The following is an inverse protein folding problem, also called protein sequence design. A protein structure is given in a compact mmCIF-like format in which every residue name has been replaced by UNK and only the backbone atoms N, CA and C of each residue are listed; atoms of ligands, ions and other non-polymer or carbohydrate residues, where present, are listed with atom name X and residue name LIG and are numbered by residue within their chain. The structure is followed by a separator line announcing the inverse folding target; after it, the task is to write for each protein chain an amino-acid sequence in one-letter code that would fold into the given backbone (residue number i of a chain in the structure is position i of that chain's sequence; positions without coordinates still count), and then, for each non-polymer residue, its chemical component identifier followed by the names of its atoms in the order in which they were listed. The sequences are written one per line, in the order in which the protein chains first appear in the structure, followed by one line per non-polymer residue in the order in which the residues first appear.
data_IF_309945517690
#
_entry.id   IF_309945517690
#
_cell.length_a   1.000
_cell.length_b   1.000
_cell.length_c   1.000
_cell.angle_alpha   90.00
_cell.angle_beta   90.00
_cell.angle_gamma   90.00
#
_symmetry.space_group_name_H-M   'P 1'
#
loop_
_entity.id
_entity.type
_entity.pdbx_description
1 polymer ?
#
# COMPACT_ATOMS: atom_id res chain seq x y z
N UNK A 1 42.19 -46.39 7.37
CA UNK A 1 41.05 -48.02 6.83
C UNK A 1 39.36 -47.72 7.17
N UNK A 2 38.71 -48.24 6.37
CA UNK A 2 38.72 -48.51 5.23
C UNK A 2 37.23 -48.37 4.72
N UNK A 3 36.94 -47.23 3.51
CA UNK A 3 35.76 -47.34 3.18
C UNK A 3 35.01 -49.08 2.33
N UNK A 4 33.79 -49.49 2.11
CA UNK A 4 33.39 -49.31 0.46
C UNK A 4 31.83 -48.60 0.53
N UNK A 5 32.14 -47.57 0.10
CA UNK A 5 30.37 -47.04 -0.68
C UNK A 5 29.48 -48.90 -1.29
N UNK A 6 28.70 -48.47 -1.68
CA UNK A 6 27.73 -48.92 -3.07
C UNK A 6 27.07 -48.13 -4.11
N UNK A 7 27.19 -48.19 -5.40
CA UNK A 7 26.99 -47.18 -6.25
C UNK A 7 25.43 -48.16 -6.73
N UNK A 8 24.73 -47.48 -7.43
CA UNK A 8 23.52 -47.79 -8.53
C UNK A 8 22.69 -48.84 -8.48
N UNK A 9 21.50 -48.02 -8.52
CA UNK A 9 20.42 -48.60 -9.87
C UNK A 9 19.52 -48.07 -9.93
N UNK A 10 19.09 -47.46 -11.39
CA UNK A 10 17.83 -46.76 -11.37
C UNK A 10 17.03 -48.28 -12.62
N UNK A 11 15.50 -48.00 -12.34
CA UNK A 11 14.93 -48.18 -13.86
C UNK A 11 13.81 -46.96 -14.01
N UNK A 12 13.92 -46.87 -15.55
CA UNK A 12 12.95 -45.59 -16.17
C UNK A 12 11.58 -46.70 -16.32
N UNK A 13 10.64 -45.87 -16.19
CA UNK A 13 9.42 -45.66 -17.10
C UNK A 13 8.76 -44.37 -16.95
N UNK A 14 8.68 -44.06 -18.00
CA UNK A 14 7.93 -43.62 -19.79
C UNK A 14 6.32 -43.23 -19.20
N UNK A 15 6.02 -42.17 -19.67
CA UNK A 15 5.27 -41.21 -20.17
C UNK A 15 4.18 -42.45 -20.60
N UNK A 16 2.58 -41.23 -20.65
CA UNK A 16 1.84 -41.87 -21.03
C UNK A 16 0.30 -40.45 -21.04
N UNK A 17 0.55 -39.91 -22.18
CA UNK A 17 -0.59 -39.33 -22.56
C UNK A 17 -1.64 -39.87 -23.25
N UNK A 18 -2.78 -40.17 -23.46
CA UNK A 18 -3.21 -39.69 -25.09
C UNK A 18 -4.59 -38.73 -24.63
N UNK A 19 -4.14 -37.77 -25.64
CA UNK A 19 -4.55 -37.18 -27.40
C UNK A 19 -5.99 -37.48 -26.83
N UNK A 20 -7.02 -36.10 -26.70
CA UNK A 20 -7.54 -35.17 -27.68
C UNK A 20 -8.70 -35.78 -28.46
N UNK A 21 -9.89 -35.23 -27.96
CA UNK A 21 -10.91 -34.69 -29.58
C UNK A 21 -10.93 -33.40 -29.18
N UNK A 22 -10.05 -32.55 -30.66
CA UNK A 22 -11.12 -31.74 -31.27
C UNK A 22 -12.13 -31.62 -32.22
N UNK A 23 -13.19 -30.97 -32.50
CA UNK A 23 -13.66 -29.73 -32.42
C UNK A 23 -15.37 -29.52 -32.58
N UNK A 24 -15.60 -28.26 -32.86
CA UNK A 24 -15.69 -27.44 -33.48
C UNK A 24 -16.89 -26.52 -33.19
N UNK A 25 -16.66 -25.03 -32.66
CA UNK A 25 -16.96 -24.14 -33.33
C UNK A 25 -18.74 -23.94 -33.21
N UNK A 26 -18.77 -22.93 -32.77
CA UNK A 26 -19.74 -21.42 -33.56
C UNK A 26 -19.52 -20.36 -32.27
N UNK A 27 -19.77 -19.33 -33.54
CA UNK A 27 -19.12 -17.83 -33.27
C UNK A 27 -20.20 -17.03 -32.35
N UNK A 28 -20.21 -15.63 -32.21
CA UNK A 28 -20.68 -15.57 -31.57
C UNK A 28 -22.13 -14.11 -32.30
N UNK A 29 -23.23 -14.16 -30.82
CA UNK A 29 -24.14 -13.16 -31.23
C UNK A 29 -24.08 -12.02 -30.78
N UNK A 30 -23.97 -10.98 -31.25
CA UNK A 30 -24.51 -9.79 -30.55
C UNK A 30 -25.72 -9.67 -30.25
N UNK A 31 -26.30 -8.86 -28.92
CA UNK A 31 -26.69 -8.31 -28.54
C UNK A 31 -26.39 -7.17 -27.53
N UNK A 32 -26.50 -5.76 -27.81
CA UNK A 32 -26.29 -4.31 -27.33
C UNK A 32 -27.09 -4.15 -26.48
N UNK A 33 -27.19 -4.08 -24.88
CA UNK A 33 -28.12 -2.94 -24.55
C UNK A 33 -27.52 -1.60 -24.14
N UNK A 34 -27.84 -0.49 -24.90
CA UNK A 34 -27.61 0.78 -24.91
C UNK A 34 -27.09 1.17 -23.22
N UNK A 35 -25.77 1.81 -23.50
CA UNK A 35 -25.93 3.05 -22.88
C UNK A 35 -25.92 3.42 -21.66
N UNK A 36 -25.58 2.62 -20.47
CA UNK A 36 -25.36 3.18 -18.93
C UNK A 36 -24.32 4.64 -18.97
N UNK A 37 -24.81 5.43 -18.26
CA UNK A 37 -23.29 6.68 -18.53
C UNK A 37 -22.60 6.02 -17.06
N UNK A 38 -21.57 6.01 -17.39
CA UNK A 38 -20.64 5.97 -16.66
C UNK A 38 -20.65 6.63 -15.57
N UNK A 39 -21.08 6.93 -14.04
CA UNK A 39 -20.90 7.92 -12.74
C UNK A 39 -19.34 8.07 -12.58
N UNK A 40 -19.10 9.60 -12.69
CA UNK A 40 -17.73 9.86 -11.98
C UNK A 40 -18.13 11.44 -11.04
N UNK A 41 -17.38 11.38 -10.06
CA UNK A 41 -17.45 12.37 -9.09
C UNK A 41 -17.42 13.88 -9.67
N UNK A 42 -17.39 13.75 -10.66
CA UNK A 42 -17.12 15.58 -11.38
C UNK A 42 -18.40 15.96 -11.87
N UNK A 43 -19.07 15.09 -12.50
CA UNK A 43 -20.38 15.33 -13.25
C UNK A 43 -21.03 16.06 -12.12
N UNK A 44 -21.73 16.05 -10.62
CA UNK A 44 -22.29 16.12 -9.78
C UNK A 44 -22.26 17.73 -9.44
N UNK A 45 -20.91 17.90 -9.71
CA UNK A 45 -20.65 19.38 -9.39
C UNK A 45 -20.94 20.88 -10.02
N UNK A 46 -20.94 20.41 -11.37
CA UNK A 46 -21.50 20.85 -12.49
C UNK A 46 -22.99 21.53 -12.33
N UNK A 47 -23.51 19.95 -12.58
CA UNK A 47 -25.44 20.34 -11.88
C UNK A 47 -25.70 21.15 -10.42
N UNK A 48 -24.71 21.22 -9.66
CA UNK A 48 -25.12 22.00 -8.48
C UNK A 48 -25.12 23.69 -8.53
N UNK A 49 -23.70 23.99 -9.32
CA UNK A 49 -23.49 25.04 -9.74
C UNK A 49 -24.60 25.72 -10.89
N UNK A 50 -24.86 25.06 -11.55
CA UNK A 50 -26.07 25.79 -12.85
C UNK A 50 -27.52 25.78 -11.97
N UNK A 51 -27.46 25.12 -11.02
CA UNK A 51 -29.30 25.49 -10.41
C UNK A 51 -29.43 26.27 -9.03
N UNK A 52 -27.79 27.15 -8.84
CA UNK A 52 -27.75 27.78 -7.95
C UNK A 52 -27.56 29.82 -8.54
N UNK A 53 -27.92 29.97 -9.98
CA UNK A 53 -28.31 30.93 -10.49
C UNK A 53 -29.54 31.37 -11.34
N UNK A 54 -30.59 31.41 -9.94
CA UNK A 54 -31.58 32.11 -10.97
C UNK A 54 -32.10 33.44 -10.14
N UNK A 55 -31.82 34.45 -9.96
CA UNK A 55 -31.97 35.62 -9.70
C UNK A 55 -33.45 35.64 -8.73
N UNK A 56 -33.75 36.31 -7.42
CA UNK A 56 -34.90 36.53 -7.02
C UNK A 56 -34.88 37.80 -6.23
N UNK A 57 -35.38 38.87 -6.25
CA UNK A 57 -35.08 40.00 -6.33
C UNK A 57 -35.00 40.81 -4.93
N UNK A 58 -34.21 41.45 -4.41
CA UNK A 58 -33.62 42.21 -3.09
C UNK A 58 -34.93 42.85 -3.00
N UNK A 59 -35.53 42.85 -1.54
CA UNK A 59 -36.68 43.40 -1.14
C UNK A 59 -36.02 44.07 0.19
N UNK A 60 -35.35 45.40 1.31
CA UNK A 60 -34.99 45.69 2.35
C UNK A 60 -35.93 45.80 2.66
N UNK A 61 -36.61 45.37 3.85
CA UNK A 61 -37.22 45.39 4.76
C UNK A 61 -37.09 44.40 5.90
N UNK A 62 -37.02 44.52 7.20
CA UNK A 62 -36.65 43.70 8.69
C UNK A 62 -35.32 42.88 8.44
N UNK A 63 -34.28 43.60 8.43
CA UNK A 63 -33.15 43.27 9.76
C UNK A 63 -33.32 43.01 10.87
N UNK A 64 -33.62 41.71 11.20
CA UNK A 64 -33.07 41.49 12.99
C UNK A 64 -32.19 40.50 12.59
N UNK A 65 -30.75 40.77 12.78
CA UNK A 65 -29.97 39.85 12.75
C UNK A 65 -29.93 38.45 14.04
N UNK A 66 -30.53 37.41 13.68
CA UNK A 66 -30.23 36.13 14.37
C UNK A 66 -29.24 35.45 13.60
N UNK A 67 -28.32 35.33 14.37
CA UNK A 67 -26.60 35.17 14.51
C UNK A 67 -26.58 33.55 14.44
N UNK A 68 -27.69 32.89 13.06
CA UNK A 68 -27.22 31.27 13.12
C UNK A 68 -26.03 31.17 12.01
N UNK A 69 -24.80 31.58 12.68
CA UNK A 69 -23.85 30.92 12.04
C UNK A 69 -24.27 29.29 13.07
N UNK A 70 -24.94 28.04 11.45
CA UNK A 70 -25.18 26.91 12.29
C UNK A 70 -23.86 26.27 12.49
N UNK A 71 -23.69 26.41 13.98
CA UNK A 71 -22.69 25.19 14.32
C UNK A 71 -22.92 23.59 13.43
N UNK A 72 -22.03 23.28 12.94
CA UNK A 72 -22.47 21.70 12.16
C UNK A 72 -22.02 21.04 13.62
N UNK A 73 -23.10 20.27 13.77
CA UNK A 73 -23.16 19.23 15.15
C UNK A 73 -22.04 18.50 14.86
N UNK A 74 -21.18 18.30 15.70
CA UNK A 74 -19.32 17.19 15.60
C UNK A 74 -20.58 15.92 15.30
N UNK A 75 -19.86 15.06 13.91
CA UNK A 75 -20.30 13.51 14.07
C UNK A 75 -20.20 12.74 15.50
N UNK A 76 -20.75 12.14 15.70
CA UNK A 76 -21.16 11.40 16.78
C UNK A 76 -19.77 10.07 16.24
N UNK A 77 -18.84 10.56 17.38
CA UNK A 77 -17.72 9.81 17.42
C UNK A 77 -17.68 8.88 18.54
N UNK A 78 -18.22 7.84 18.26
CA UNK A 78 -18.14 6.36 18.99
C UNK A 78 -16.15 6.06 19.68
N UNK A 79 -16.72 5.83 20.60
CA UNK A 79 -14.67 5.79 21.17
C UNK A 79 -14.38 4.13 20.69
N UNK A 80 -13.36 4.03 20.33
CA UNK A 80 -12.97 2.58 19.54
C UNK A 80 -12.98 1.89 20.69
N UNK A 81 -13.47 0.25 20.66
CA UNK A 81 -13.58 -0.56 21.71
C UNK A 81 -12.09 -1.12 21.60
N UNK A 82 -12.07 -1.99 23.04
CA UNK A 82 -10.26 -2.73 23.17
C UNK A 82 -10.19 -3.63 21.98
N UNK A 83 -11.61 -4.60 21.49
CA UNK A 83 -11.50 -5.22 20.86
C UNK A 83 -11.29 -5.10 19.43
N UNK A 84 -12.17 -4.10 19.23
CA UNK A 84 -11.67 -3.23 17.65
C UNK A 84 -10.28 -3.32 17.30
N UNK A 85 -9.77 -2.07 18.45
CA UNK A 85 -8.29 -1.72 18.26
C UNK A 85 -7.30 -3.00 18.29
N UNK A 86 -7.47 -4.07 19.50
CA UNK A 86 -6.98 -5.88 19.17
C UNK A 86 -6.95 -5.85 17.33
N UNK A 87 -8.48 -5.75 16.79
CA UNK A 87 -8.38 -6.51 15.66
C UNK A 87 -7.64 -5.50 14.35
N UNK A 88 -7.94 -4.25 14.74
CA UNK A 88 -7.17 -3.14 13.93
C UNK A 88 -5.26 -3.04 14.05
N UNK A 89 -4.50 -3.81 14.64
CA UNK A 89 -3.58 -3.74 15.15
C UNK A 89 -2.99 -5.12 14.31
N UNK A 90 -4.10 -6.38 14.59
CA UNK A 90 -4.17 -7.53 14.14
C UNK A 90 -3.95 -7.60 12.23
N UNK A 91 -4.93 -6.44 11.53
CA UNK A 91 -4.89 -6.15 10.25
C UNK A 91 -3.99 -4.85 10.06
N UNK A 92 -3.26 -4.19 10.74
CA UNK A 92 -2.03 -3.34 10.09
C UNK A 92 -0.92 -4.17 10.05
N UNK A 93 -0.99 -5.50 11.10
CA UNK A 93 0.52 -6.21 10.94
C UNK A 93 0.70 -7.29 9.91
N UNK A 94 -0.87 -7.68 9.40
CA UNK A 94 -0.88 -8.56 8.59
C UNK A 94 0.08 -7.94 6.99
N UNK A 95 -0.82 -6.70 6.70
CA UNK A 95 -0.62 -5.54 5.96
C UNK A 95 0.58 -5.25 5.57
N UNK A 96 1.50 -4.82 6.82
CA UNK A 96 2.69 -4.69 7.29
C UNK A 96 3.82 -5.92 6.87
N UNK A 97 3.27 -7.51 6.88
CA UNK A 97 4.15 -8.19 6.95
C UNK A 97 4.14 -8.71 5.56
N UNK A 98 2.69 -8.50 4.85
CA UNK A 98 2.70 -8.70 3.36
C UNK A 98 3.55 -7.72 2.69
N UNK A 99 3.46 -6.59 2.56
CA UNK A 99 4.46 -5.46 1.72
C UNK A 99 5.81 -5.46 2.12
N UNK A 100 6.06 -5.87 3.62
CA UNK A 100 7.45 -6.04 4.05
C UNK A 100 7.93 -7.44 3.00
N UNK A 101 7.46 -8.67 2.95
CA UNK A 101 7.83 -10.00 2.46
C UNK A 101 7.93 -9.49 0.79
N UNK A 102 7.09 -8.44 0.37
CA UNK A 102 7.22 -7.88 -1.21
C UNK A 102 8.00 -7.07 -1.56
N UNK A 103 8.38 -6.04 -0.42
CA UNK A 103 9.92 -5.15 -0.48
C UNK A 103 10.69 -6.24 -0.85
N UNK A 104 11.01 -6.91 0.00
CA UNK A 104 12.14 -8.05 0.29
C UNK A 104 12.10 -8.82 -0.91
N UNK A 105 11.62 -9.18 -1.74
CA UNK A 105 11.18 -10.17 -2.64
C UNK A 105 11.59 -9.09 -4.36
N UNK A 106 10.84 -8.03 -4.27
CA UNK A 106 11.53 -7.48 -5.64
C UNK A 106 12.95 -6.69 -5.26
N UNK A 107 13.07 -5.99 -3.60
CA UNK A 107 14.43 -5.67 -3.53
C UNK A 107 15.70 -6.77 -4.20
N UNK A 108 15.67 -7.62 -3.88
CA UNK A 108 16.57 -9.10 -3.97
C UNK A 108 16.50 -9.41 -5.61
N UNK A 109 15.39 -9.61 -6.11
CA UNK A 109 15.35 -9.52 -7.80
C UNK A 109 15.72 -8.25 -8.54
N UNK A 110 16.02 -6.99 -7.98
CA UNK A 110 16.70 -6.13 -8.60
C UNK A 110 17.99 -6.21 -8.62
N UNK A 111 18.02 -6.21 -7.08
CA UNK A 111 19.82 -6.74 -6.63
C UNK A 111 20.46 -7.64 -7.89
N UNK A 112 20.08 -8.86 -7.87
CA UNK A 112 20.21 -10.43 -8.46
C UNK A 112 20.29 -10.00 -9.63
N UNK A 113 19.63 -9.33 -10.91
CA UNK A 113 19.83 -8.66 -11.71
C UNK A 113 21.14 -7.68 -12.19
N UNK A 114 22.15 -8.34 -12.43
CA UNK A 114 23.64 -7.53 -12.38
C UNK A 114 23.57 -7.25 -13.56
N UNK A 115 22.78 -7.69 -14.91
CA UNK A 115 22.68 -7.14 -16.28
C UNK A 115 22.86 -5.83 -15.97
N UNK A 116 23.87 -4.92 -16.31
CA UNK A 116 24.39 -3.04 -16.40
C UNK A 116 23.66 -2.86 -17.27
N UNK A 117 22.86 -3.30 -18.49
CA UNK A 117 22.33 -3.46 -18.97
C UNK A 117 20.33 -2.91 -19.15
N UNK A 118 19.89 -3.68 -18.46
CA UNK A 118 18.35 -3.37 -17.35
C UNK A 118 18.32 -2.20 -16.67
N UNK A 119 17.88 -1.03 -17.48
CA UNK A 119 18.15 0.27 -17.05
C UNK A 119 16.60 0.49 -16.28
N UNK A 120 16.64 0.38 -15.02
CA UNK A 120 15.09 0.55 -14.54
C UNK A 120 14.78 1.95 -15.26
N UNK A 121 13.21 2.43 -15.65
CA UNK A 121 12.80 3.77 -16.26
C UNK A 121 12.40 4.00 -14.75
N UNK A 122 12.12 5.21 -14.95
CA UNK A 122 11.53 6.28 -14.01
C UNK A 122 9.43 5.54 -13.46
N UNK A 123 9.06 5.24 -14.41
CA UNK A 123 7.85 4.60 -13.51
C UNK A 123 8.56 3.54 -12.41
N UNK A 124 9.27 2.42 -13.14
CA UNK A 124 9.77 1.04 -12.27
C UNK A 124 10.31 2.06 -10.74
N UNK A 125 10.64 2.79 -11.13
CA UNK A 125 11.54 3.89 -9.70
C UNK A 125 10.79 4.46 -9.28
N UNK A 126 9.52 4.88 -9.64
CA UNK A 126 8.52 5.40 -9.07
C UNK A 126 7.68 4.31 -8.28
N UNK A 127 7.37 3.10 -8.49
CA UNK A 127 6.88 1.90 -8.19
C UNK A 127 7.47 1.39 -7.24
N UNK A 128 9.19 1.47 -7.30
CA UNK A 128 9.51 1.26 -5.92
C UNK A 128 9.59 1.83 -4.64
N UNK A 129 9.73 3.31 -5.19
CA UNK A 129 9.36 3.87 -4.24
C UNK A 129 7.94 4.50 -3.36
N UNK A 130 7.09 3.80 -4.24
CA UNK A 130 5.66 3.72 -3.43
C UNK A 130 5.77 2.73 -2.99
N UNK A 131 6.31 1.54 -2.99
CA UNK A 131 5.83 -0.05 -2.40
C UNK A 131 6.65 0.44 -0.99
N UNK A 132 7.78 1.09 -0.64
CA UNK A 132 8.36 1.19 -0.02
C UNK A 132 7.66 2.47 1.10
N UNK A 133 7.25 3.11 0.19
CA UNK A 133 6.55 4.56 1.33
C UNK A 133 5.39 3.44 1.87
N UNK A 134 4.86 2.86 1.05
CA UNK A 134 3.33 1.91 1.90
C UNK A 134 4.40 1.38 3.13
N UNK A 135 5.24 0.16 2.90
CA UNK A 135 6.07 -0.36 3.98
C UNK A 135 6.27 0.57 5.58
N UNK A 136 6.84 1.95 5.07
CA UNK A 136 7.01 3.06 6.22
C UNK A 136 5.49 3.60 6.89
N UNK A 137 4.36 3.45 6.12
CA UNK A 137 3.20 3.87 6.43
C UNK A 137 2.47 2.98 7.23
N UNK A 138 3.07 1.60 6.95
CA UNK A 138 2.06 0.14 7.29
C UNK A 138 2.87 0.24 8.99
N UNK A 139 4.36 0.49 9.05
CA UNK A 139 4.76 0.71 10.02
C UNK A 139 4.50 1.61 11.17
N UNK A 140 4.55 2.80 10.34
CA UNK A 140 4.01 3.89 11.41
C UNK A 140 2.50 3.76 12.02
N UNK A 141 1.80 3.30 11.11
CA UNK A 141 -0.14 3.07 11.65
C UNK A 141 0.16 2.00 12.45
N UNK A 142 1.18 0.95 12.59
CA UNK A 142 1.41 0.17 13.41
C UNK A 142 1.42 0.33 14.85
N UNK A 143 2.83 1.60 14.60
CA UNK A 143 3.42 2.63 16.24
C UNK A 143 1.79 3.06 16.93
N UNK A 144 1.36 4.31 15.98
CA UNK A 144 0.33 4.70 16.10
C UNK A 144 -0.49 4.03 16.80
N UNK A 145 -0.90 2.96 16.03
CA UNK A 145 -2.31 2.10 16.80
C UNK A 145 -2.08 1.35 18.15
N UNK A 146 -0.62 1.05 18.02
CA UNK A 146 -0.42 -0.11 19.36
C UNK A 146 -0.33 1.11 20.74
N UNK A 147 0.32 2.13 20.33
CA UNK A 147 0.34 3.49 21.12
C UNK A 147 -0.96 3.89 21.96
N UNK A 148 -1.93 3.69 21.11
CA UNK A 148 -3.38 4.37 21.65
C UNK A 148 -3.84 4.41 22.74
N UNK A 149 -4.55 4.99 23.17
CA UNK A 149 -5.06 5.77 24.62
C UNK A 149 -5.97 4.00 25.36
N UNK A 150 -6.53 4.09 24.79
CA UNK A 150 -6.92 2.41 24.96
C UNK A 150 -5.91 0.87 24.69
N UNK A 151 -5.36 0.92 24.70
CA UNK A 151 -4.62 -0.17 23.87
C UNK A 151 -3.89 -0.69 25.60
N UNK A 152 -4.11 -1.78 25.65
CA UNK A 152 -3.82 -2.72 26.65
C UNK A 152 -2.05 -2.78 26.86
N UNK A 153 -1.05 -2.81 28.27
CA UNK A 153 -0.24 -2.66 28.43
C UNK A 153 0.31 -4.10 27.33
N UNK A 154 -0.11 -4.76 27.05
CA UNK A 154 0.33 -6.05 26.33
C UNK A 154 0.37 -5.47 24.62
N UNK A 155 -0.33 -5.01 24.47
CA UNK A 155 -0.46 -4.30 23.08
C UNK A 155 0.85 -3.29 22.59
N UNK A 156 0.47 -2.56 23.71
CA UNK A 156 2.04 -1.25 23.80
C UNK A 156 3.28 -1.91 23.18
N UNK A 157 3.57 -2.76 24.16
CA UNK A 157 4.69 -3.62 23.76
C UNK A 157 4.96 -4.47 22.51
N UNK A 158 3.93 -4.51 21.73
CA UNK A 158 4.18 -5.10 20.50
C UNK A 158 5.00 -4.83 19.53
N UNK A 159 5.58 -3.58 19.34
CA UNK A 159 6.17 -2.73 18.74
C UNK A 159 7.55 -3.23 19.29
N UNK A 160 8.01 -3.26 20.19
CA UNK A 160 9.35 -3.88 20.85
C UNK A 160 9.49 -5.20 20.68
N UNK A 161 8.14 -6.18 21.07
CA UNK A 161 8.66 -7.59 21.16
C UNK A 161 8.63 -7.90 19.56
N UNK A 162 8.38 -7.45 18.41
CA UNK A 162 8.55 -7.58 17.00
C UNK A 162 9.82 -6.61 16.66
N UNK A 163 10.12 -5.64 17.23
CA UNK A 163 11.45 -5.38 16.50
C UNK A 163 11.22 -4.56 15.58
N UNK A 164 10.10 -3.36 15.43
CA UNK A 164 9.49 -3.40 14.70
C UNK A 164 10.44 -1.70 13.75
N UNK A 165 11.13 -1.36 14.83
CA UNK A 165 12.34 -0.46 14.57
C UNK A 165 13.40 -0.66 13.81
N UNK A 166 13.95 -1.67 14.17
CA UNK A 166 15.26 -2.59 13.40
C UNK A 166 14.40 -3.37 12.07
N UNK A 167 13.50 -3.35 12.03
CA UNK A 167 12.64 -4.03 10.59
C UNK A 167 12.71 -2.85 10.22
N UNK A 168 11.88 -2.01 10.06
CA UNK A 168 11.64 -0.83 9.57
C UNK A 168 13.37 -0.60 8.68
N UNK A 169 14.41 -0.20 9.52
CA UNK A 169 15.42 0.41 8.96
C UNK A 169 15.68 -1.06 8.34
N UNK A 170 15.92 -2.19 8.75
CA UNK A 170 16.17 -3.17 7.40
C UNK A 170 15.61 -3.22 6.49
N UNK A 171 15.02 -3.33 6.39
CA UNK A 171 13.45 -3.87 4.78
C UNK A 171 13.00 -2.67 4.90
N UNK A 172 12.43 -1.58 5.27
CA UNK A 172 12.12 -0.35 4.70
C UNK A 172 13.42 0.61 4.13
N UNK A 173 14.01 0.64 5.01
CA UNK A 173 14.92 1.81 4.38
C UNK A 173 16.16 1.53 3.80
N UNK A 174 17.18 0.48 4.39
CA UNK A 174 18.65 -0.06 4.05
C UNK A 174 18.55 -0.83 3.08
N UNK A 175 17.98 -1.33 2.83
CA UNK A 175 17.90 -2.46 1.82
C UNK A 175 17.43 -1.72 0.25
N UNK A 176 16.72 -0.65 0.60
CA UNK A 176 16.42 -0.20 -1.09
C UNK A 176 17.17 1.03 -0.89
N UNK A 177 17.91 1.40 -0.11
CA UNK A 177 18.83 2.79 -0.32
C UNK A 177 20.48 1.79 -0.84
N UNK A 178 20.57 0.38 -0.31
CA UNK A 178 21.84 -0.02 -0.55
C UNK A 178 21.57 -0.30 -2.43
N UNK A 179 20.52 -0.64 -2.70
CA UNK A 179 19.64 -0.92 -4.13
C UNK A 179 19.88 0.45 -4.71
N UNK A 180 19.59 1.47 -4.82
CA UNK A 180 19.90 2.95 -5.23
C UNK A 180 21.12 3.14 -5.41
N UNK A 181 22.29 2.78 -4.34
CA UNK A 181 23.53 3.52 -4.10
C UNK A 181 23.91 2.20 -5.51
N UNK A 182 23.84 1.42 -5.59
CA UNK A 182 24.27 0.18 -6.99
C UNK A 182 23.64 1.03 -8.35
N UNK A 183 22.99 1.50 -8.44
CA UNK A 183 22.63 2.07 -9.47
C UNK A 183 22.77 3.92 -10.25
N UNK A 184 23.70 4.09 -9.37
CA UNK A 184 24.28 5.78 -9.64
C UNK A 184 25.03 5.47 -10.74
N UNK A 185 24.93 7.11 -11.74
CA UNK A 185 24.64 8.19 -11.07
C UNK A 185 23.15 7.77 -11.43
N UNK A 186 22.48 6.53 -12.02
CA UNK A 186 20.93 6.82 -12.78
C UNK A 186 19.86 6.68 -11.75
N UNK A 187 20.19 6.63 -10.49
CA UNK A 187 19.36 6.23 -9.46
C UNK A 187 19.69 7.77 -8.55
N UNK A 188 20.16 8.92 -8.99
CA UNK A 188 20.28 9.68 -7.74
C UNK A 188 19.55 10.50 -7.08
N UNK A 189 18.16 11.21 -8.60
CA UNK A 189 16.75 11.74 -7.94
C UNK A 189 16.26 10.93 -7.45
N UNK A 190 15.98 9.45 -7.40
CA UNK A 190 15.50 8.71 -6.78
C UNK A 190 15.76 8.19 -5.15
N UNK A 191 17.06 8.02 -5.32
CA UNK A 191 17.47 8.36 -3.86
C UNK A 191 17.49 9.26 -3.29
N UNK A 192 17.74 10.95 -3.52
CA UNK A 192 17.22 11.80 -2.49
C UNK A 192 15.85 11.92 -2.51
N UNK A 193 15.04 11.49 -3.28
CA UNK A 193 13.75 11.54 -3.34
C UNK A 193 13.40 10.31 -1.75
N UNK A 194 13.22 9.35 -1.78
CA UNK A 194 13.53 8.46 -0.74
C UNK A 194 14.51 8.54 0.34
N UNK A 195 15.45 9.10 0.40
CA UNK A 195 16.33 9.95 1.68
C UNK A 195 15.06 10.75 2.31
N UNK A 196 14.59 12.10 1.42
CA UNK A 196 13.47 12.43 2.20
C UNK A 196 12.43 12.51 2.61
N UNK A 197 11.74 11.20 2.02
CA UNK A 197 10.45 10.71 2.79
C UNK A 197 10.92 9.37 3.86
N UNK A 198 12.25 8.89 3.96
CA UNK A 198 12.98 8.33 4.98
C UNK A 198 13.03 9.16 6.35
N UNK A 199 13.10 9.99 5.94
CA UNK A 199 13.59 11.46 6.81
C UNK A 199 12.09 11.56 7.55
N UNK A 200 11.34 12.00 6.57
CA UNK A 200 9.72 12.41 6.95
C UNK A 200 9.05 11.41 8.33
N UNK A 201 9.31 9.96 7.71
CA UNK A 201 8.75 9.03 8.45
C UNK A 201 9.47 8.68 9.94
N UNK A 202 10.57 8.84 9.72
CA UNK A 202 11.25 8.29 10.96
C UNK A 202 11.32 9.73 11.92
N UNK A 203 10.98 11.04 11.39
CA UNK A 203 9.95 12.52 12.41
C UNK A 203 9.15 11.77 13.20
N UNK A 204 8.29 11.22 12.21
CA UNK A 204 7.01 11.43 12.71
C UNK A 204 6.94 10.04 14.13
N UNK A 205 7.89 8.59 13.77
CA UNK A 205 8.11 8.06 14.67
C UNK A 205 8.76 8.94 16.15
N UNK A 206 9.56 9.78 16.54
CA UNK A 206 9.97 10.20 17.21
C UNK A 206 9.14 11.24 17.89
N UNK A 207 8.27 11.45 17.80
CA UNK A 207 7.10 12.27 17.87
C UNK A 207 5.93 11.41 18.62
N UNK A 208 5.85 10.65 18.43
CA UNK A 208 4.74 9.52 18.58
C UNK A 208 5.15 8.05 19.62
N UNK A 209 6.86 8.03 19.93
CA UNK A 209 7.52 7.16 20.67
C UNK A 209 7.36 7.35 21.94
#
# INVERSE_FOLDING_TARGET
MLIPNPQSHAPSSRARQPSSTAANSDSPNNAAPKGGKSWTPQEEVIRNIRTATSSRNFDPRHAHPDNDLGLIKQPETHPISQEQLVAEVKGIYAGLVMVESKCIEVDNAQSSNNETNFKLNNEQWQALIALHRTLLHEHHDFFLASQHPSASPALRRLASKYAMPARMWRHGIHSFLELLRHRLPASLEHMLTFIYLAYSMMALLYETA
#
